data_IF_160415477274
#
_entry.id   IF_160415477274
#
_cell.length_a   1.000
_cell.length_b   1.000
_cell.length_c   1.000
_cell.angle_alpha   90.00
_cell.angle_beta   90.00
_cell.angle_gamma   90.00
#
_symmetry.space_group_name_H-M   'P 1'
#
loop_
_entity.id
_entity.type
_entity.pdbx_description
1 polymer ?
#
# COMPACT_ATOMS: atom_id res chain seq x y z
N UNK A 1 6.09 7.87 -16.32
CA UNK A 1 6.87 8.01 -15.34
C UNK A 1 6.61 6.43 -14.37
N UNK A 2 7.50 6.13 -13.57
CA UNK A 2 7.67 5.42 -12.70
C UNK A 2 9.19 5.53 -12.19
N UNK A 3 9.14 4.76 -10.82
CA UNK A 3 9.76 4.70 -9.74
C UNK A 3 11.04 4.15 -10.11
N UNK A 4 10.74 2.80 -11.13
CA UNK A 4 11.92 1.72 -11.02
C UNK A 4 12.39 1.31 -12.42
N UNK A 5 12.41 2.41 -13.46
CA UNK A 5 12.34 2.65 -14.96
C UNK A 5 13.99 2.02 -15.09
N UNK A 6 15.19 2.64 -13.95
CA UNK A 6 16.64 2.84 -14.19
C UNK A 6 17.76 1.15 -14.66
N UNK A 7 17.19 0.45 -14.38
CA UNK A 7 17.16 -1.15 -14.50
C UNK A 7 16.85 -1.44 -16.08
N UNK A 8 16.01 -0.89 -16.46
CA UNK A 8 15.53 -1.24 -17.92
C UNK A 8 15.89 -0.12 -18.72
N UNK A 9 16.70 0.49 -18.40
CA UNK A 9 17.09 1.72 -19.46
C UNK A 9 17.79 1.29 -20.40
N UNK A 10 18.34 0.24 -20.77
CA UNK A 10 18.66 -0.13 -22.11
C UNK A 10 17.65 -0.77 -23.35
N UNK A 11 16.63 -1.47 -22.26
CA UNK A 11 15.44 -1.70 -23.50
C UNK A 11 14.64 -0.94 -23.41
N UNK A 12 14.21 0.31 -22.83
CA UNK A 12 13.55 1.09 -23.41
C UNK A 12 14.07 2.42 -24.64
N UNK A 13 15.84 1.98 -24.35
CA UNK A 13 16.29 2.99 -25.48
C UNK A 13 16.02 2.17 -26.64
N UNK A 14 16.89 1.18 -26.84
CA UNK A 14 16.80 0.21 -27.54
C UNK A 14 15.54 0.29 -28.62
N UNK A 15 14.61 -0.56 -27.63
CA UNK A 15 12.89 -0.54 -28.47
C UNK A 15 12.37 0.45 -28.83
N UNK A 16 12.01 1.68 -27.78
CA UNK A 16 11.31 2.67 -27.70
C UNK A 16 11.65 3.81 -28.07
N UNK A 17 13.53 4.29 -28.14
CA UNK A 17 13.85 4.90 -28.39
C UNK A 17 13.86 6.39 -26.98
N UNK A 18 13.54 5.85 -26.01
CA UNK A 18 13.22 6.92 -24.22
C UNK A 18 14.22 6.43 -23.38
N UNK A 19 14.95 7.52 -23.36
CA UNK A 19 15.81 7.88 -22.48
C UNK A 19 15.12 8.06 -20.77
N UNK A 20 16.03 6.95 -19.80
CA UNK A 20 15.73 7.04 -18.60
C UNK A 20 16.17 8.02 -17.26
N UNK A 21 15.60 8.93 -16.77
CA UNK A 21 15.88 10.01 -16.20
C UNK A 21 16.03 10.02 -14.68
N UNK A 22 16.57 9.51 -13.87
CA UNK A 22 16.22 9.46 -12.53
C UNK A 22 15.91 10.68 -11.85
N UNK A 23 14.97 11.42 -11.47
CA UNK A 23 14.79 12.43 -10.82
C UNK A 23 14.84 12.51 -9.48
N UNK A 24 15.43 13.16 -8.45
CA UNK A 24 15.88 12.75 -7.18
C UNK A 24 14.35 12.81 -6.21
N UNK A 25 14.55 12.50 -5.51
CA UNK A 25 13.33 12.60 -4.36
C UNK A 25 12.97 13.88 -3.61
N UNK A 26 11.92 13.94 -3.19
CA UNK A 26 11.83 15.68 -2.15
C UNK A 26 12.37 15.02 -1.49
N UNK A 27 12.31 14.53 -0.77
CA UNK A 27 13.31 14.05 0.80
C UNK A 27 14.30 13.01 0.91
N UNK A 28 15.57 12.69 1.91
CA UNK A 28 16.15 11.43 1.54
C UNK A 28 14.83 10.48 2.21
N UNK A 29 15.80 9.46 1.65
CA UNK A 29 15.04 7.96 1.69
C UNK A 29 15.68 7.47 3.41
N UNK A 30 15.02 7.34 3.95
CA UNK A 30 15.37 7.00 5.59
C UNK A 30 15.16 5.29 5.40
N UNK A 31 14.38 5.31 4.80
CA UNK A 31 13.37 3.56 4.88
C UNK A 31 15.15 2.30 4.67
N UNK A 32 14.54 1.62 5.86
CA UNK A 32 15.90 0.23 6.17
C UNK A 32 15.13 -0.97 5.32
N UNK A 33 15.83 -0.98 4.38
CA UNK A 33 15.71 -2.26 3.61
C UNK A 33 16.34 -3.62 4.27
N UNK A 34 15.64 -4.61 4.70
CA UNK A 34 16.34 -5.93 5.54
C UNK A 34 16.66 -6.47 4.66
N UNK A 35 17.66 -7.77 4.91
CA UNK A 35 17.82 -9.00 4.16
C UNK A 35 16.83 -10.23 4.22
N UNK A 36 16.95 -10.47 3.69
CA UNK A 36 16.12 -11.87 2.70
C UNK A 36 15.82 -12.92 3.92
N UNK A 37 14.90 -13.73 4.49
CA UNK A 37 15.00 -14.60 5.61
C UNK A 37 14.61 -15.86 4.77
N UNK A 38 15.25 -16.94 4.57
CA UNK A 38 14.93 -17.71 3.97
C UNK A 38 14.49 -19.30 4.88
N UNK A 39 13.56 -20.06 4.80
CA UNK A 39 13.15 -21.20 5.21
C UNK A 39 12.73 -22.39 4.57
N UNK A 40 12.96 -23.51 5.49
CA UNK A 40 13.78 -24.67 4.83
C UNK A 40 11.97 -25.21 4.26
N UNK A 41 11.03 -24.75 4.89
CA UNK A 41 9.18 -25.26 4.88
C UNK A 41 8.69 -23.92 4.75
N UNK A 42 7.77 -23.84 4.29
CA UNK A 42 6.50 -23.23 3.64
C UNK A 42 5.97 -22.88 5.28
N UNK A 43 5.25 -23.76 5.57
CA UNK A 43 4.79 -23.67 6.78
C UNK A 43 5.67 -22.96 8.19
N UNK A 44 7.32 -23.15 7.69
CA UNK A 44 8.11 -22.32 8.96
C UNK A 44 8.15 -20.94 8.88
N UNK A 45 7.71 -20.51 7.42
CA UNK A 45 7.99 -19.34 6.86
C UNK A 45 6.87 -18.45 6.97
N UNK A 46 5.89 -19.34 6.96
CA UNK A 46 4.30 -18.54 7.94
C UNK A 46 4.78 -18.34 9.15
N UNK A 47 4.43 -19.33 9.74
CA UNK A 47 4.62 -18.71 11.37
C UNK A 47 5.53 -17.69 11.57
N UNK A 48 6.81 -17.84 10.79
CA UNK A 48 7.63 -16.83 11.42
C UNK A 48 7.13 -15.42 10.89
N UNK A 49 6.75 -15.41 9.45
CA UNK A 49 5.65 -14.39 9.07
C UNK A 49 4.15 -13.48 9.82
N UNK A 50 3.91 -14.86 10.67
CA UNK A 50 2.73 -14.23 11.98
C UNK A 50 3.03 -13.89 12.93
N UNK A 51 4.35 -14.66 13.69
CA UNK A 51 5.39 -14.23 14.40
C UNK A 51 5.54 -12.47 14.30
N UNK A 52 6.68 -12.22 13.38
CA UNK A 52 6.54 -10.60 12.95
C UNK A 52 5.64 -9.90 13.09
N UNK A 53 4.63 -10.64 12.09
CA UNK A 53 3.20 -9.30 12.44
C UNK A 53 2.68 -9.22 13.99
N UNK A 54 2.61 -10.40 14.58
CA UNK A 54 2.23 -10.17 15.83
C UNK A 54 3.48 -8.86 16.78
N UNK A 55 4.41 -9.03 16.57
CA UNK A 55 5.38 -8.22 17.34
C UNK A 55 5.74 -6.74 16.40
N UNK A 56 4.77 -6.70 15.52
CA UNK A 56 4.59 -5.32 14.97
C UNK A 56 3.70 -4.85 15.39
N UNK A 57 2.55 -5.42 15.47
CA UNK A 57 1.44 -4.99 15.56
C UNK A 57 1.16 -4.56 17.47
N UNK A 58 1.70 -5.57 17.99
CA UNK A 58 1.73 -5.23 19.65
C UNK A 58 2.40 -3.85 19.60
N UNK A 59 3.16 -3.38 19.10
CA UNK A 59 3.72 -1.96 19.11
C UNK A 59 2.49 -1.20 18.12
N UNK A 60 2.13 -1.23 17.49
CA UNK A 60 0.74 -0.23 16.95
C UNK A 60 1.48 -0.56 15.75
N UNK A 61 2.40 -0.63 15.37
CA UNK A 61 3.28 -0.60 13.62
C UNK A 61 2.34 -1.26 12.74
N UNK A 62 1.98 -0.39 11.61
CA UNK A 62 0.84 -0.84 11.00
C UNK A 62 2.09 -1.52 9.75
N UNK A 63 1.22 -2.73 9.14
CA UNK A 63 2.67 -3.80 8.23
C UNK A 63 1.26 -4.29 7.06
N UNK A 64 1.95 -4.05 5.66
CA UNK A 64 1.43 -4.46 4.46
C UNK A 64 2.50 -5.88 4.22
N UNK A 65 1.54 -7.21 3.97
CA UNK A 65 2.14 -8.45 3.71
C UNK A 65 1.83 -8.55 2.43
N UNK A 66 2.56 -8.67 1.21
CA UNK A 66 2.59 -9.34 0.08
C UNK A 66 2.70 -10.30 -0.06
N UNK A 67 1.66 -10.95 -1.29
CA UNK A 67 1.82 -12.53 -1.49
C UNK A 67 1.57 -12.29 -2.48
N UNK A 68 2.00 -13.41 -3.60
CA UNK A 68 1.83 -13.76 -4.91
C UNK A 68 0.71 -14.45 -5.72
N UNK A 69 -0.17 -14.66 -4.98
CA UNK A 69 -1.45 -15.05 -5.31
C UNK A 69 -2.72 -15.27 -4.41
N UNK A 70 -3.70 -15.44 -4.58
CA UNK A 70 -4.98 -15.00 -3.88
C UNK A 70 -5.03 -16.72 -3.03
N UNK A 71 -4.67 -17.71 -3.14
CA UNK A 71 -4.46 -18.79 -2.12
C UNK A 71 -3.69 -18.86 -1.04
N UNK A 72 -2.63 -17.99 -1.33
CA UNK A 72 -1.29 -17.81 -0.33
C UNK A 72 -2.16 -16.65 0.51
N UNK A 73 -2.68 -15.40 0.29
CA UNK A 73 -3.64 -14.57 0.71
C UNK A 73 -4.45 -14.98 1.49
N UNK A 74 -5.62 -16.01 1.55
CA UNK A 74 -6.06 -16.94 1.74
C UNK A 74 -5.89 -17.67 3.31
N UNK A 75 -5.14 -17.98 2.73
CA UNK A 75 -4.07 -19.29 3.48
C UNK A 75 -3.49 -18.42 4.89
N UNK A 76 -3.05 -17.16 4.60
CA UNK A 76 -2.48 -16.55 5.43
C UNK A 76 -3.69 -15.74 6.37
N UNK A 77 -4.41 -15.24 6.00
CA UNK A 77 -5.79 -15.18 6.41
C UNK A 77 -6.15 -15.48 7.67
N UNK A 78 -6.39 -16.93 7.04
CA UNK A 78 -6.94 -17.78 8.24
C UNK A 78 -6.00 -18.20 8.67
N UNK A 79 -5.27 -18.05 9.02
CA UNK A 79 -3.36 -18.15 10.34
C UNK A 79 -3.73 -16.93 10.91
N UNK A 80 -3.99 -15.97 10.46
CA UNK A 80 -3.91 -14.38 11.31
C UNK A 80 -5.28 -14.15 11.93
N UNK A 81 -6.60 -14.87 11.47
CA UNK A 81 -7.98 -14.83 12.07
C UNK A 81 -7.57 -15.97 13.47
N UNK A 82 -6.53 -16.95 13.19
CA UNK A 82 -6.38 -18.01 14.50
C UNK A 82 -5.92 -17.31 15.57
N UNK A 83 -4.78 -16.39 14.83
CA UNK A 83 -3.86 -15.86 15.58
C UNK A 83 -4.56 -14.54 16.86
N UNK A 84 -5.76 -14.22 16.36
CA UNK A 84 -6.80 -12.72 16.60
C UNK A 84 -5.93 -11.41 16.30
N UNK A 85 -5.74 -11.46 15.01
CA UNK A 85 -4.98 -10.05 14.31
C UNK A 85 -5.97 -9.68 13.33
N UNK A 86 -6.83 -8.71 13.29
CA UNK A 86 -7.80 -8.08 12.56
C UNK A 86 -6.60 -7.52 11.57
N UNK A 87 -7.65 -7.85 10.61
CA UNK A 87 -6.72 -7.52 9.09
C UNK A 87 -7.49 -7.57 7.74
N UNK A 88 -7.44 -6.51 7.01
CA UNK A 88 -7.79 -6.10 5.45
C UNK A 88 -6.76 -7.64 4.45
N UNK A 89 -7.57 -7.54 3.43
CA UNK A 89 -7.35 -8.67 2.21
C UNK A 89 -7.79 -8.25 0.72
N UNK A 90 -6.89 -7.94 -0.22
CA UNK A 90 -6.85 -6.81 -0.93
C UNK A 90 -6.81 -8.12 -2.51
N UNK A 91 -7.51 -8.36 -2.67
CA UNK A 91 -7.24 -9.43 -3.82
C UNK A 91 -7.22 -8.66 -5.48
N UNK A 92 -7.33 -7.57 -5.78
CA UNK A 92 -7.40 -7.11 -6.99
C UNK A 92 -9.09 -7.26 -7.54
N UNK A 93 -9.93 -7.25 -6.71
CA UNK A 93 -11.54 -7.50 -7.53
C UNK A 93 -12.12 -5.94 -7.67
N UNK A 94 -12.22 -5.20 -6.47
CA UNK A 94 -12.52 -4.13 -6.14
C UNK A 94 -11.56 -3.29 -6.04
N UNK A 95 -11.19 -2.52 -7.07
CA UNK A 95 -10.20 -1.41 -7.21
C UNK A 95 -10.90 -0.23 -6.38
N UNK A 96 -12.15 0.08 -5.97
CA UNK A 96 -12.60 1.46 -5.61
C UNK A 96 -12.65 0.97 -4.15
N UNK A 97 -13.02 0.08 -3.89
CA UNK A 97 -12.84 -0.41 -2.18
C UNK A 97 -11.99 -0.56 -1.89
N UNK A 98 -11.14 -1.58 -2.87
CA UNK A 98 -9.18 -1.71 -2.25
C UNK A 98 -8.70 -0.37 -2.11
N UNK A 99 -8.76 0.73 -2.57
CA UNK A 99 -7.94 1.98 -2.87
C UNK A 99 -8.42 2.73 -1.65
N UNK A 100 -10.09 2.45 -1.04
CA UNK A 100 -10.35 2.86 0.34
C UNK A 100 -9.30 2.21 1.29
N UNK A 101 -9.46 0.65 1.72
CA UNK A 101 -8.65 0.24 2.11
C UNK A 101 -7.39 0.46 2.53
N UNK A 102 -6.66 1.00 1.35
CA UNK A 102 -5.02 0.90 0.80
C UNK A 102 -4.84 2.21 1.87
N UNK A 103 -5.55 3.51 1.90
CA UNK A 103 -5.43 4.65 2.17
C UNK A 103 -5.45 4.61 3.87
N UNK A 104 -6.27 3.73 4.26
CA UNK A 104 -5.84 3.33 5.70
C UNK A 104 -5.09 2.20 5.84
N UNK A 105 -4.25 1.86 5.29
CA UNK A 105 -3.28 1.07 5.68
C UNK A 105 -2.27 1.44 6.31
N UNK A 106 -1.65 2.72 6.81
CA UNK A 106 -0.88 3.28 7.49
C UNK A 106 -1.30 3.63 8.85
N UNK A 107 -2.31 3.24 9.47
CA UNK A 107 -3.34 3.23 10.39
C UNK A 107 -2.83 2.58 11.84
N UNK A 108 -2.53 2.97 12.74
CA UNK A 108 -1.73 2.48 13.97
C UNK A 108 -2.31 1.06 14.25
N UNK A 109 -1.97 0.12 13.92
CA UNK A 109 -2.06 -1.81 14.25
C UNK A 109 -2.72 -2.23 13.09
N UNK A 110 -2.59 -1.43 11.93
CA UNK A 110 -3.55 -1.95 10.76
C UNK A 110 -2.38 -2.93 10.29
N UNK A 111 -3.51 -4.11 9.39
CA UNK A 111 -2.71 -5.02 9.03
C UNK A 111 -3.64 -5.54 7.44
N UNK A 112 -3.18 -5.06 6.38
CA UNK A 112 -3.03 -5.60 5.34
C UNK A 112 -2.47 -6.41 4.48
N UNK A 113 -3.28 -7.27 4.02
CA UNK A 113 -2.71 -8.80 2.97
C UNK A 113 -2.94 -7.67 1.46
N UNK A 114 -1.84 -7.95 0.49
CA UNK A 114 -1.80 -7.65 -0.93
C UNK A 114 -1.80 -8.31 -1.65
N UNK A 115 -2.33 -9.28 -2.74
CA UNK A 115 -2.02 -10.06 -3.66
C UNK A 115 -1.20 -9.39 -4.77
N UNK A 116 -0.18 -10.12 -5.12
CA UNK A 116 0.66 -9.22 -6.46
C UNK A 116 0.74 -7.67 -5.87
N UNK A 117 0.36 -6.57 -6.90
CA UNK A 117 0.20 -5.06 -6.24
C UNK A 117 -1.07 -4.84 -6.24
N UNK A 118 -2.02 -5.59 -5.70
CA UNK A 118 -3.19 -5.22 -5.38
C UNK A 118 -3.34 -3.83 -4.10
N UNK A 119 -4.02 -2.80 -4.90
CA UNK A 119 -3.45 -1.23 -4.58
C UNK A 119 -2.94 -0.35 -5.22
N UNK A 120 -2.08 -1.23 -6.34
CA UNK A 120 -1.26 -0.29 -6.81
C UNK A 120 -1.90 1.15 -6.92
N UNK A 121 -0.94 2.20 -6.96
CA UNK A 121 -1.58 3.90 -7.66
C UNK A 121 -2.74 4.37 -6.56
N UNK A 122 -2.12 3.85 -5.09
CA UNK A 122 -3.40 4.37 -4.03
C UNK A 122 -1.73 4.49 -3.31
N UNK A 123 -1.40 5.65 -2.53
CA UNK A 123 -0.41 5.58 -1.74
C UNK A 123 -0.82 5.75 0.03
N UNK A 124 0.02 5.14 0.81
CA UNK A 124 -0.10 4.57 1.93
C UNK A 124 0.71 5.58 2.63
N UNK A 125 -0.15 6.52 3.77
CA UNK A 125 0.08 7.85 4.71
C UNK A 125 -0.18 7.27 5.77
N UNK A 126 1.37 7.80 6.68
CA UNK A 126 1.65 6.99 8.00
C UNK A 126 -0.23 7.76 8.78
N UNK A 127 -0.57 7.03 9.62
CA UNK A 127 -1.87 8.07 10.32
C UNK A 127 -2.87 7.58 10.02
N UNK A 128 -3.15 7.08 8.52
CA UNK A 128 -4.07 7.31 7.37
C UNK A 128 -4.14 8.44 7.07
N UNK A 129 -5.02 8.18 5.53
CA UNK A 129 -5.10 9.34 4.40
C UNK A 129 -6.06 10.40 5.30
N UNK A 130 -5.88 11.33 5.92
CA UNK A 130 -6.65 12.56 6.40
C UNK A 130 -7.58 13.17 4.99
N UNK A 131 -7.11 13.92 4.47
CA UNK A 131 -7.63 14.13 2.64
C UNK A 131 -8.59 13.38 2.33
N UNK A 132 -8.07 11.89 2.00
CA UNK A 132 -8.89 11.11 1.47
C UNK A 132 -10.46 10.95 1.99
N UNK A 133 -9.86 10.61 3.60
CA UNK A 133 -11.37 10.80 4.68
C UNK A 133 -12.26 11.93 4.34
N UNK A 134 -11.28 13.49 4.22
CA UNK A 134 -12.24 14.07 4.65
C UNK A 134 -12.91 14.34 3.24
N UNK A 135 -12.59 14.13 1.97
CA UNK A 135 -13.28 13.77 0.36
C UNK A 135 -14.26 12.87 0.41
N UNK A 136 -14.11 12.05 1.01
CA UNK A 136 -14.84 10.60 1.13
C UNK A 136 -16.61 11.35 2.14
N UNK A 137 -16.17 11.85 3.02
CA UNK A 137 -16.97 12.39 3.99
C UNK A 137 -17.70 13.62 2.97
N UNK A 138 -16.89 14.59 2.62
CA UNK A 138 -17.92 15.83 1.67
C UNK A 138 -18.74 15.00 0.56
N UNK A 139 -18.14 13.52 0.04
CA UNK A 139 -19.19 12.99 -0.59
C UNK A 139 -20.00 12.35 -0.21
N UNK A 140 -20.35 12.05 1.16
CA UNK A 140 -21.61 11.10 1.85
C UNK A 140 -22.57 12.23 2.41
N UNK A 141 -21.94 13.40 2.46
CA UNK A 141 -22.47 14.76 2.70
C UNK A 141 -23.58 15.43 1.35
N UNK A 142 -23.06 15.04 0.46
CA UNK A 142 -24.01 15.39 -1.04
C UNK A 142 -23.11 16.50 -2.14
N UNK A 143 -21.95 17.04 -1.20
CA UNK A 143 -21.06 18.15 -2.06
C UNK A 143 -20.44 17.30 -3.17
N UNK A 144 -20.44 18.32 -4.48
CA UNK A 144 -20.15 18.40 -5.59
C UNK A 144 -18.73 17.81 -5.74
N UNK A 145 -17.99 16.91 -7.12
CA UNK A 145 -16.87 16.53 -7.55
C UNK A 145 -15.97 18.36 -7.55
N UNK A 146 -17.13 18.53 -8.03
CA UNK A 146 -15.97 19.87 -8.36
C UNK A 146 -15.96 21.05 -7.01
N UNK A 147 -16.07 21.02 -6.02
CA UNK A 147 -16.24 21.29 -4.88
C UNK A 147 -15.32 20.81 -4.03
N UNK A 148 -15.19 19.43 -4.23
CA UNK A 148 -14.50 18.48 -3.61
C UNK A 148 -13.16 18.58 -3.89
N UNK A 149 -12.85 18.56 -5.37
CA UNK A 149 -11.59 18.88 -6.29
C UNK A 149 -11.26 20.14 -5.78
N UNK A 150 -12.02 21.36 -5.27
CA UNK A 150 -11.24 22.73 -5.49
C UNK A 150 -11.16 22.94 -3.89
N UNK A 151 -11.88 22.38 -2.88
CA UNK A 151 -11.28 22.41 -1.38
C UNK A 151 -9.62 21.12 -1.37
N UNK A 152 -9.10 20.76 -2.61
CA UNK A 152 -7.61 20.49 -2.03
C UNK A 152 -6.95 20.97 -3.43
N UNK A 153 -7.40 21.71 -3.77
CA UNK A 153 -6.90 22.56 -5.25
C UNK A 153 -6.03 23.51 -4.96
N UNK A 154 -4.74 23.77 -5.36
CA UNK A 154 -3.57 24.89 -5.02
C UNK A 154 -3.82 26.38 -5.66
N UNK A 155 -5.35 25.90 -6.20
CA UNK A 155 -5.69 27.31 -7.49
C UNK A 155 -5.90 28.59 -6.32
N UNK A 156 -6.01 29.30 -6.71
CA UNK A 156 -6.42 30.97 -5.91
C UNK A 156 -7.93 30.76 -6.42
N UNK A 157 -8.19 31.31 -5.16
CA UNK A 157 -9.63 31.43 -4.85
C UNK A 157 -9.49 32.95 -4.61
N UNK A 158 -10.66 33.58 -5.65
CA UNK A 158 -11.17 35.07 -5.28
C UNK A 158 -11.30 35.86 -4.05
N UNK A 159 -11.08 34.90 -2.99
CA UNK A 159 -11.11 35.59 -1.42
C UNK A 159 -9.57 36.20 -1.20
#
# INVERSE_FOLDING_TARGET
MTGTALTEEEEFQHIYKLDVVAVPTNKPVIRKDLHDVVFKTEKGKFMAVIKQIQECNAKGQPVLVGTVNVDKSEILSALLKRAGIKHEVLNAKYHAKEAEIVAQAGKKGAVTIATNMAGRGTDINLGGNAEYMAKHEMARQGFTDELIAEATGFGDTDD
#
